data_IF_568225300112
#
_entry.id   IF_568225300112
#
_cell.length_a   1.000
_cell.length_b   1.000
_cell.length_c   1.000
_cell.angle_alpha   90.00
_cell.angle_beta   90.00
_cell.angle_gamma   90.00
#
_symmetry.space_group_name_H-M   'P 1'
#
loop_
_entity.id
_entity.type
_entity.pdbx_description
1 polymer ?
#
# COMPACT_ATOMS: atom_id res chain seq x y z
N UNK A 1 5.77 1.06 -12.60
CA UNK A 1 6.13 0.00 -11.79
C UNK A 1 6.28 -1.16 -11.78
N UNK A 2 5.91 -1.42 -13.23
CA UNK A 2 5.90 -2.86 -14.16
C UNK A 2 7.37 -3.60 -13.73
N UNK A 3 7.86 -2.10 -14.35
CA UNK A 3 9.45 -3.15 -14.70
C UNK A 3 10.32 -3.68 -13.42
N UNK A 4 9.37 -2.67 -11.96
CA UNK A 4 9.72 -4.15 -10.84
C UNK A 4 8.99 -5.10 -10.44
N UNK A 5 7.75 -5.01 -10.74
CA UNK A 5 7.09 -5.95 -11.16
C UNK A 5 7.02 -7.32 -11.67
N UNK A 6 7.65 -6.76 -12.85
CA UNK A 6 8.96 -7.95 -13.69
C UNK A 6 9.63 -8.69 -13.34
N UNK A 7 10.57 -8.14 -12.40
CA UNK A 7 11.24 -8.96 -12.18
C UNK A 7 11.14 -9.59 -10.26
N UNK A 8 9.56 -9.88 -10.05
CA UNK A 8 9.17 -9.92 -8.60
C UNK A 8 9.20 -9.16 -7.74
N UNK A 9 9.38 -8.01 -7.72
CA UNK A 9 10.05 -7.08 -6.88
C UNK A 9 8.62 -6.89 -5.74
N UNK A 10 8.93 -5.90 -4.83
CA UNK A 10 7.70 -5.59 -4.89
C UNK A 10 7.86 -3.54 -4.30
N UNK A 11 6.38 -2.94 -4.41
CA UNK A 11 6.21 -1.49 -4.35
C UNK A 11 6.27 -1.42 -2.76
N UNK A 12 6.70 -0.36 -2.09
CA UNK A 12 5.91 0.70 -0.64
C UNK A 12 5.32 1.74 -1.55
N UNK A 13 4.29 1.87 -1.01
CA UNK A 13 2.67 2.40 -0.86
C UNK A 13 2.72 3.56 0.38
N UNK A 14 3.41 4.62 0.23
CA UNK A 14 3.24 5.75 1.60
C UNK A 14 1.74 6.29 1.60
N UNK A 15 1.54 7.02 2.65
CA UNK A 15 0.56 7.65 3.08
C UNK A 15 0.37 9.03 2.32
N UNK A 16 1.08 9.46 1.18
CA UNK A 16 1.20 10.47 1.04
C UNK A 16 -0.26 10.97 0.52
N UNK A 17 -0.57 12.70 0.60
CA UNK A 17 -1.51 12.59 0.20
C UNK A 17 -1.51 13.47 -0.94
N UNK A 18 -2.64 13.48 -2.18
CA UNK A 18 -2.50 14.68 -2.94
C UNK A 18 -3.70 14.65 -3.74
N UNK A 19 -4.05 15.40 -4.66
CA UNK A 19 -5.31 15.93 -4.98
C UNK A 19 -5.13 15.72 -6.60
N UNK A 20 -5.33 14.90 -7.30
CA UNK A 20 -5.24 14.68 -8.38
C UNK A 20 -6.97 14.54 -9.60
N UNK A 21 -6.57 15.03 -10.10
CA UNK A 21 -8.11 15.49 -11.10
C UNK A 21 -9.17 14.29 -11.01
N UNK A 22 -8.66 13.29 -11.57
CA UNK A 22 -8.93 11.94 -12.16
C UNK A 22 -8.83 11.06 -10.89
N UNK A 23 -7.91 10.86 -9.80
CA UNK A 23 -7.81 10.08 -8.64
C UNK A 23 -7.19 10.84 -7.57
N UNK A 24 -7.78 11.58 -7.11
CA UNK A 24 -7.35 11.76 -5.36
C UNK A 24 -7.30 10.88 -4.67
N UNK A 25 -6.47 11.00 -3.80
CA UNK A 25 -5.72 9.88 -2.60
C UNK A 25 -6.07 11.45 -1.81
N UNK A 26 -6.52 11.13 -1.24
CA UNK A 26 -6.93 12.13 0.30
C UNK A 26 -7.42 11.33 1.72
N UNK A 27 -7.90 10.72 1.63
CA UNK A 27 -8.75 9.34 2.53
C UNK A 27 -7.94 8.39 2.96
N UNK A 28 -8.02 7.58 3.94
CA UNK A 28 -7.76 6.13 3.87
C UNK A 28 -8.66 5.32 2.97
N UNK A 29 -9.93 5.14 2.64
CA UNK A 29 -10.94 5.32 1.53
C UNK A 29 -10.30 5.04 -0.30
N UNK A 30 -9.43 6.50 -0.35
CA UNK A 30 -9.19 6.38 -1.28
C UNK A 30 -7.85 5.96 -1.57
N UNK A 31 -6.35 5.86 -0.88
CA UNK A 31 -5.52 5.06 -0.50
C UNK A 31 -5.83 3.58 -0.41
N UNK A 32 -7.23 2.59 0.25
CA UNK A 32 -7.62 1.37 -0.10
C UNK A 32 -8.01 0.97 -1.53
N UNK A 33 -8.43 2.03 -2.31
CA UNK A 33 -8.68 1.93 -3.87
C UNK A 33 -7.75 2.16 -4.61
N UNK A 34 -6.91 2.78 -4.14
CA UNK A 34 -5.84 2.75 -5.03
C UNK A 34 -4.32 1.25 -4.63
N UNK A 35 -4.96 0.83 -3.79
CA UNK A 35 -4.06 -0.42 -3.55
C UNK A 35 -5.25 -1.44 -4.51
N UNK A 36 -6.27 -1.26 -4.42
CA UNK A 36 -7.38 -2.53 -5.77
C UNK A 36 -6.82 -1.55 -6.93
N UNK A 37 -6.70 -0.91 -7.52
CA UNK A 37 -6.49 -0.55 -8.39
C UNK A 37 -4.53 -1.63 -8.89
N UNK A 38 -3.93 -1.02 -7.86
CA UNK A 38 -2.66 -1.41 -8.11
C UNK A 38 -2.43 -3.15 -7.95
N UNK A 39 -3.49 -3.75 -7.32
CA UNK A 39 -3.69 -5.17 -7.61
C UNK A 39 -4.46 -5.44 -8.74
N UNK A 40 -5.06 -4.95 -9.47
CA UNK A 40 -5.54 -5.15 -10.22
C UNK A 40 -4.55 -5.19 -11.81
N UNK A 41 -3.99 -3.93 -11.62
CA UNK A 41 -2.66 -3.51 -12.54
C UNK A 41 -1.09 -4.48 -12.62
N UNK A 42 -1.04 -4.80 -11.09
CA UNK A 42 0.65 -5.24 -11.16
C UNK A 42 0.51 -7.13 -10.56
N UNK A 43 -0.66 -6.95 -9.69
CA UNK A 43 -0.86 -8.03 -9.06
C UNK A 43 -0.47 -7.51 -7.02
N UNK A 44 -1.04 -8.16 -6.72
CA UNK A 44 -0.99 -8.05 -4.93
C UNK A 44 0.26 -8.24 -4.16
N UNK A 45 1.12 -9.01 -4.64
CA UNK A 45 2.10 -9.73 -4.37
C UNK A 45 3.02 -8.59 -4.78
N UNK A 46 2.96 -7.17 -5.60
CA UNK A 46 3.97 -6.84 -5.95
C UNK A 46 3.79 -5.40 -5.44
N UNK A 47 2.43 -5.32 -4.08
CA UNK A 47 2.67 -4.37 -3.52
C UNK A 47 3.18 -4.02 -1.88
N UNK A 48 3.13 -3.52 -1.48
CA UNK A 48 3.52 -3.20 0.12
C UNK A 48 3.49 -2.13 0.78
N UNK A 49 2.97 -2.06 1.78
CA UNK A 49 3.29 -1.39 2.89
C UNK A 49 4.43 -0.23 3.62
N UNK A 50 4.64 0.76 3.15
CA UNK A 50 6.21 1.55 2.91
C UNK A 50 5.65 3.11 3.45
N UNK A 51 4.94 3.67 4.45
CA UNK A 51 4.33 4.39 5.33
C UNK A 51 5.71 6.10 5.00
N UNK A 52 6.81 5.85 5.13
CA UNK A 52 7.89 6.85 5.39
C UNK A 52 7.67 7.09 6.74
N UNK A 53 7.39 6.39 7.93
CA UNK A 53 6.87 6.69 9.60
C UNK A 53 7.56 8.09 9.64
N UNK A 54 9.20 8.10 9.30
CA UNK A 54 9.74 9.43 9.80
C UNK A 54 9.84 10.63 9.13
N UNK A 55 10.02 10.49 7.61
CA UNK A 55 10.37 11.18 6.64
C UNK A 55 9.52 12.67 6.32
N UNK A 56 8.86 13.02 7.22
CA UNK A 56 8.14 14.64 7.41
C UNK A 56 7.08 14.63 5.75
N UNK A 57 6.34 14.00 5.66
CA UNK A 57 5.60 13.92 4.09
C UNK A 57 4.68 15.09 4.30
N UNK A 58 5.12 16.06 3.53
CA UNK A 58 4.18 17.37 3.35
C UNK A 58 2.71 17.07 4.16
N UNK A 59 2.10 15.97 3.48
CA UNK A 59 0.42 16.05 3.55
C UNK A 59 0.31 14.45 3.59
N UNK A 60 -0.75 13.96 4.66
CA UNK A 60 -0.89 12.46 4.66
C UNK A 60 -2.55 12.49 4.45
N UNK A 61 -2.87 11.00 3.94
CA UNK A 61 -4.36 10.81 3.78
C UNK A 61 -5.08 10.97 5.11
N UNK A 62 -5.93 11.77 5.27
CA UNK A 62 -6.97 11.79 6.23
C UNK A 62 -7.31 10.55 7.22
N UNK A 63 -6.70 10.43 8.22
CA UNK A 63 -7.28 9.13 8.82
C UNK A 63 -5.50 8.15 9.10
N UNK A 64 -5.04 8.70 8.20
CA UNK A 64 -3.42 8.47 8.65
C UNK A 64 -2.72 9.47 9.54
N UNK A 65 -2.48 9.15 10.69
CA UNK A 65 -1.99 10.17 11.83
C UNK A 65 -0.42 9.48 11.91
N UNK A 66 -0.58 8.35 12.58
CA UNK A 66 0.81 7.62 12.85
C UNK A 66 0.56 6.64 12.37
N UNK A 67 1.76 5.35 13.06
CA UNK A 67 1.48 3.77 12.64
C UNK A 67 0.01 3.44 13.28
N UNK A 68 -0.51 3.66 14.07
CA UNK A 68 -1.49 3.23 15.42
C UNK A 68 -2.94 3.53 14.17
N UNK A 69 -2.72 3.85 13.42
CA UNK A 69 -3.93 4.46 11.78
C UNK A 69 -3.29 2.72 11.26
N UNK A 70 -2.82 2.39 11.54
CA UNK A 70 -2.80 0.94 10.67
C UNK A 70 -3.71 0.20 10.55
N UNK A 71 -4.56 -0.21 11.89
CA UNK A 71 -6.16 -1.14 11.91
C UNK A 71 -6.48 -0.49 11.09
N UNK A 72 -7.02 1.28 10.72
CA UNK A 72 -7.97 1.43 10.13
C UNK A 72 -7.88 1.74 8.56
N UNK A 73 -6.35 1.43 8.15
CA UNK A 73 -6.20 1.23 6.93
C UNK A 73 -6.43 0.06 6.61
N UNK A 74 -6.28 -0.75 6.84
CA UNK A 74 -6.81 -2.51 6.90
C UNK A 74 -8.28 -2.48 6.94
N UNK A 75 -8.80 -1.80 8.06
CA UNK A 75 -10.31 -1.60 7.59
C UNK A 75 -11.17 -1.43 6.21
N UNK A 76 -10.11 -0.10 5.91
CA UNK A 76 -10.51 0.76 4.37
C UNK A 76 -10.42 0.24 3.41
N UNK A 77 -9.24 -1.19 3.36
CA UNK A 77 -8.50 -2.31 2.35
C UNK A 77 -9.81 -3.07 2.28
N UNK A 78 -10.37 -3.90 3.17
CA UNK A 78 -11.65 -4.86 3.77
C UNK A 78 -12.71 -4.30 3.04
N UNK A 79 -12.87 -2.85 3.23
CA UNK A 79 -14.39 -2.35 2.98
C UNK A 79 -14.07 -1.71 1.45
N UNK A 80 -12.52 -1.85 0.62
CA UNK A 80 -12.68 -1.62 -0.88
C UNK A 80 -12.65 -2.85 -1.48
N UNK A 81 -12.65 -4.23 -1.02
CA UNK A 81 -12.82 -5.22 -1.49
C UNK A 81 -11.68 -6.07 -1.56
N UNK A 82 -10.28 -6.05 -1.03
CA UNK A 82 -9.62 -6.64 -0.38
C UNK A 82 -9.66 -7.54 0.47
N UNK A 83 -9.34 -8.88 -0.15
CA UNK A 83 -9.66 -10.57 0.86
C UNK A 83 -8.90 -10.03 2.11
N UNK A 84 -8.55 -10.81 3.21
CA UNK A 84 -7.74 -10.85 4.34
C UNK A 84 -6.17 -11.38 3.68
N UNK A 85 -6.44 -12.32 2.67
CA UNK A 85 -4.61 -13.29 2.05
C UNK A 85 -4.54 -11.77 1.32
N UNK A 86 -4.96 -10.76 0.42
CA UNK A 86 -4.11 -9.64 -0.04
C UNK A 86 -3.56 -8.17 1.30
N UNK A 87 -4.11 -8.52 2.32
CA UNK A 87 -4.35 -7.45 3.04
C UNK A 87 -2.85 -8.00 3.89
N UNK A 88 -2.56 -9.54 4.43
CA UNK A 88 -1.64 -9.90 5.16
C UNK A 88 -0.31 -9.76 4.11
N UNK A 89 -0.58 -10.59 2.68
CA UNK A 89 -0.21 -9.79 1.92
C UNK A 89 0.61 -8.72 1.57
N UNK A 90 -0.07 -7.72 1.41
CA UNK A 90 0.59 -5.97 1.68
C UNK A 90 0.92 -5.80 2.93
N UNK A 91 0.43 -6.05 4.01
CA UNK A 91 0.97 -5.87 5.55
C UNK A 91 2.05 -5.91 5.41
N UNK A 92 2.53 -6.88 5.22
CA UNK A 92 4.59 -7.55 4.51
C UNK A 92 4.97 -8.49 4.71
N UNK A 93 3.81 -9.62 4.18
CA UNK A 93 3.92 -10.93 3.57
C UNK A 93 5.06 -10.91 2.02
N UNK A 94 4.48 -9.71 1.30
CA UNK A 94 5.33 -9.88 0.19
C UNK A 94 6.72 -8.93 0.48
N UNK A 95 7.10 -8.17 1.31
CA UNK A 95 8.49 -7.69 1.90
C UNK A 95 9.36 -9.25 2.30
N UNK A 96 8.64 -9.90 3.14
CA UNK A 96 9.27 -10.96 3.47
C UNK A 96 9.57 -12.12 2.41
N UNK A 97 8.73 -12.09 1.86
CA UNK A 97 9.07 -13.27 0.61
C UNK A 97 9.96 -12.41 -0.53
N UNK A 98 10.15 -10.92 -1.04
CA UNK A 98 11.21 -10.37 -1.98
C UNK A 98 12.49 -10.31 -0.49
N UNK A 99 12.73 -10.51 0.45
CA UNK A 99 13.62 -10.29 1.31
C UNK A 99 14.23 -11.76 1.67
N UNK A 100 13.74 -12.77 1.09
CA UNK A 100 14.12 -13.84 1.48
C UNK A 100 14.80 -14.64 0.60
N UNK A 101 14.29 -13.88 -0.90
CA UNK A 101 15.29 -14.00 -1.98
C UNK A 101 16.39 -13.00 -2.00
N UNK A 102 16.78 -12.14 -1.51
CA UNK A 102 17.71 -11.47 -1.02
C UNK A 102 18.82 -12.11 0.12
N UNK A 103 18.67 -12.62 0.82
CA UNK A 103 19.46 -13.05 2.10
C UNK A 103 19.94 -14.65 1.94
N UNK A 104 19.49 -15.39 0.83
CA UNK A 104 19.36 -16.67 0.33
C UNK A 104 20.77 -17.08 -0.63
#
# INVERSE_FOLDING_TARGET
MEVVAKTGGVIGLWPLAYSHRSHPRTTLQHWAKEIVLMKQRLGIEHCGLGTDGGGGLPQKVRGWTSIASLPNLVLAMLEAGLSRNDVRAFCGGNFIRVLNTCLA
#
